data_IF_373180950568
#
_entry.id   IF_373180950568
#
_cell.length_a   1.000
_cell.length_b   1.000
_cell.length_c   1.000
_cell.angle_alpha   90.00
_cell.angle_beta   90.00
_cell.angle_gamma   90.00
#
_symmetry.space_group_name_H-M   'P 1'
#
loop_
_entity.id
_entity.type
_entity.pdbx_description
1 polymer ?
#
# COMPACT_ATOMS: atom_id res chain seq x y z
N UNK A 1 -13.62 20.22 8.73
CA UNK A 1 -12.45 20.21 8.15
C UNK A 1 -12.46 19.61 6.60
N UNK A 2 -12.01 20.61 5.86
CA UNK A 2 -11.76 20.36 4.41
C UNK A 2 -9.89 20.41 4.42
N UNK A 3 -9.57 19.28 3.89
CA UNK A 3 -8.03 18.68 2.99
C UNK A 3 -7.74 20.30 2.52
N UNK A 4 -6.63 21.17 2.46
CA UNK A 4 -6.36 21.73 1.37
C UNK A 4 -5.28 20.83 0.44
N UNK A 5 -5.31 20.07 0.94
CA UNK A 5 -4.69 18.87 -0.29
C UNK A 5 -5.35 17.30 -0.34
N UNK A 6 -4.77 16.86 -1.38
CA UNK A 6 -5.78 15.39 -1.60
C UNK A 6 -5.22 14.32 -0.28
N UNK A 7 -6.04 13.27 0.05
CA UNK A 7 -5.11 12.55 1.23
C UNK A 7 -4.58 11.68 0.43
N UNK A 8 -3.13 11.55 0.96
CA UNK A 8 -2.29 10.54 0.20
C UNK A 8 -2.13 9.17 0.55
N UNK A 9 -2.40 8.01 -0.11
CA UNK A 9 -2.80 6.36 0.08
C UNK A 9 -1.44 5.59 -0.42
N UNK A 10 -1.00 4.88 0.03
CA UNK A 10 -0.55 3.74 0.13
C UNK A 10 -0.92 2.29 0.17
N UNK A 11 -1.94 2.04 -0.88
CA UNK A 11 -2.50 0.53 -0.63
C UNK A 11 -1.55 -0.56 -1.32
N UNK A 12 -1.38 -1.68 -0.43
CA UNK A 12 -0.41 -2.72 -0.65
C UNK A 12 -1.13 -3.79 -0.41
N UNK A 13 -0.71 -4.54 -1.44
CA UNK A 13 -0.89 -6.22 -1.49
C UNK A 13 0.06 -7.16 -2.08
N UNK A 14 -0.05 -8.10 -1.40
CA UNK A 14 1.23 -9.03 -1.49
C UNK A 14 1.04 -10.14 -2.17
N UNK A 15 -0.59 -10.97 -2.36
CA UNK A 15 -0.65 -12.04 -2.84
C UNK A 15 -2.07 -12.33 -3.66
N UNK A 16 -2.46 -12.93 -4.52
CA UNK A 16 -3.25 -13.23 -5.29
C UNK A 16 -5.16 -13.36 -4.68
N UNK A 17 -5.63 -13.67 -3.61
CA UNK A 17 -6.32 -13.67 -3.05
C UNK A 17 -6.84 -12.25 -2.54
N UNK A 18 -5.85 -11.40 -2.51
CA UNK A 18 -6.15 -10.12 -2.16
C UNK A 18 -6.40 -9.22 -2.80
N UNK A 19 -5.97 -9.88 -4.28
CA UNK A 19 -6.32 -8.86 -5.57
C UNK A 19 -7.71 -8.34 -5.66
N UNK A 20 -8.86 -8.99 -5.39
CA UNK A 20 -10.31 -9.11 -5.29
C UNK A 20 -10.44 -8.17 -4.34
N UNK A 21 -10.47 -7.77 -2.95
CA UNK A 21 -10.15 -6.78 -2.14
C UNK A 21 -9.48 -5.38 -2.12
N UNK A 22 -8.33 -5.31 -3.07
CA UNK A 22 -7.97 -4.63 -2.97
C UNK A 22 -8.45 -3.76 -4.10
N UNK A 23 -9.16 -4.50 -5.27
CA UNK A 23 -9.61 -3.82 -6.60
C UNK A 23 -10.94 -3.01 -6.02
N UNK A 24 -11.78 -3.61 -5.35
CA UNK A 24 -12.99 -3.31 -4.57
C UNK A 24 -12.69 -1.54 -4.03
N UNK A 25 -11.46 -1.71 -3.13
CA UNK A 25 -11.35 -0.48 -2.58
C UNK A 25 -10.65 0.40 -3.37
N UNK A 26 -10.26 0.39 -4.71
CA UNK A 26 -9.88 1.01 -5.36
C UNK A 26 -10.77 1.42 -6.10
N UNK A 27 -11.88 0.77 -6.37
CA UNK A 27 -12.98 1.35 -7.36
C UNK A 27 -13.54 2.07 -6.17
N UNK A 28 -13.99 1.84 -5.15
CA UNK A 28 -14.53 2.65 -4.44
C UNK A 28 -13.39 4.05 -4.01
N UNK A 29 -12.46 4.01 -4.27
CA UNK A 29 -11.65 5.52 -4.45
C UNK A 29 -11.58 5.76 -5.96
N UNK A 30 -11.80 5.44 -6.92
CA UNK A 30 -11.83 6.26 -8.00
C UNK A 30 -12.74 6.77 -8.62
N UNK A 31 -14.34 6.05 -8.15
CA UNK A 31 -15.46 6.10 -8.66
C UNK A 31 -16.80 6.35 -6.96
N UNK A 32 -16.38 6.34 -6.43
CA UNK A 32 -17.03 6.59 -4.98
C UNK A 32 -17.55 7.86 -4.88
N UNK A 33 -18.92 8.06 -4.18
CA UNK A 33 -19.29 9.53 -3.89
C UNK A 33 -18.38 9.35 -2.21
N UNK A 34 -17.37 9.78 -2.51
CA UNK A 34 -17.03 10.22 -0.98
C UNK A 34 -17.69 11.09 -0.46
N UNK A 35 -18.62 11.69 0.80
CA UNK A 35 -19.17 11.85 0.91
C UNK A 35 -18.80 13.65 1.89
N UNK A 36 -16.93 12.85 1.84
CA UNK A 36 -16.19 14.05 2.47
C UNK A 36 -15.63 14.53 1.20
N UNK A 37 -15.41 15.92 0.85
CA UNK A 37 -14.74 17.29 0.09
C UNK A 37 -13.24 16.84 -0.47
N UNK A 38 -12.70 15.69 0.00
CA UNK A 38 -11.39 15.56 -0.19
C UNK A 38 -11.07 14.39 -0.59
N UNK A 39 -10.79 14.11 -2.26
CA UNK A 39 -9.83 13.48 -3.40
C UNK A 39 -9.05 12.87 -2.60
N UNK A 40 -8.90 11.19 -2.60
CA UNK A 40 -7.92 10.23 -2.08
C UNK A 40 -6.64 9.65 -3.25
N UNK A 41 -5.39 10.44 -3.19
CA UNK A 41 -4.55 10.02 -3.77
C UNK A 41 -3.99 8.62 -3.59
N UNK A 42 -3.62 8.07 -4.49
CA UNK A 42 -3.12 6.76 -3.55
C UNK A 42 -1.38 6.08 -4.86
N UNK A 43 -0.86 5.12 -3.79
CA UNK A 43 0.07 4.60 -5.05
C UNK A 43 -0.28 3.19 -4.26
N UNK A 44 -0.35 2.34 -5.42
CA UNK A 44 -0.73 0.89 -5.31
C UNK A 44 0.95 -0.27 -5.34
N UNK A 45 1.25 -1.01 -4.13
CA UNK A 45 2.58 -1.63 -4.08
C UNK A 45 2.34 -2.62 -4.37
N UNK A 46 2.28 -3.47 -5.29
CA UNK A 46 2.79 -5.08 -5.27
C UNK A 46 3.99 -5.84 -4.17
N UNK A 47 3.97 -6.53 -3.80
CA UNK A 47 4.94 -7.16 -2.68
C UNK A 47 5.81 -7.96 -3.59
N UNK A 48 5.18 -8.49 -4.89
CA UNK A 48 5.59 -9.71 -5.32
C UNK A 48 5.70 -10.95 -4.90
N UNK A 49 5.26 -11.68 -4.02
CA UNK A 49 5.83 -13.03 -3.19
C UNK A 49 5.18 -14.20 -4.43
N UNK A 50 4.60 -13.86 -4.56
CA UNK A 50 4.68 -15.32 -5.78
C UNK A 50 4.45 -15.59 -7.25
N UNK A 51 5.14 -16.97 -7.54
CA UNK A 51 5.84 -17.17 -8.79
C UNK A 51 4.87 -16.59 -9.70
N UNK A 52 5.63 -16.26 -10.71
CA UNK A 52 4.96 -15.58 -12.22
C UNK A 52 4.50 -14.14 -12.58
N UNK A 53 5.57 -13.45 -12.85
CA UNK A 53 5.22 -11.68 -13.02
C UNK A 53 4.29 -11.96 -13.95
N UNK A 54 4.12 -12.67 -15.25
CA UNK A 54 3.29 -12.95 -15.99
C UNK A 54 1.51 -13.32 -15.70
N UNK A 55 1.46 -13.67 -14.55
CA UNK A 55 -0.48 -14.03 -13.85
C UNK A 55 -0.41 -13.02 -13.30
N UNK A 56 0.02 -12.40 -12.28
CA UNK A 56 -0.16 -11.04 -11.86
C UNK A 56 -0.28 -10.03 -12.46
N UNK A 57 0.02 -9.73 -14.19
CA UNK A 57 -0.55 -8.68 -14.60
C UNK A 57 -1.51 -8.87 -15.50
N UNK A 58 -1.92 -10.07 -15.86
CA UNK A 58 -3.28 -10.43 -16.27
C UNK A 58 -4.84 -10.22 -15.68
N UNK A 59 -4.50 -10.78 -14.16
CA UNK A 59 -5.09 -10.46 -12.91
C UNK A 59 -5.87 -8.95 -12.66
N UNK A 60 -4.61 -7.97 -12.45
CA UNK A 60 -4.87 -6.50 -12.66
C UNK A 60 -5.52 -6.37 -13.48
N UNK A 61 -5.37 -6.44 -14.73
CA UNK A 61 -6.10 -6.46 -16.24
C UNK A 61 -7.63 -7.13 -16.38
N UNK A 62 -7.99 -8.17 -15.73
CA UNK A 62 -9.41 -8.39 -15.48
C UNK A 62 -10.09 -8.46 -14.69
N UNK A 63 -9.45 -7.11 -13.86
CA UNK A 63 -10.47 -7.07 -12.17
C UNK A 63 -10.35 -5.45 -12.63
N UNK A 64 -10.01 -4.79 -13.56
CA UNK A 64 -9.77 -3.43 -13.90
C UNK A 64 -9.26 -2.51 -13.16
N UNK A 65 -8.10 -3.28 -12.66
CA UNK A 65 -7.16 -2.56 -11.57
C UNK A 65 -6.51 -1.84 -12.71
N UNK A 66 -5.53 -0.61 -11.96
CA UNK A 66 -4.77 -0.22 -12.56
C UNK A 66 -3.32 -1.01 -12.32
N UNK A 67 -2.09 -1.09 -12.86
CA UNK A 67 -0.59 -1.23 -12.88
C UNK A 67 -0.54 -0.93 -11.47
N UNK A 68 0.46 -1.85 -10.60
CA UNK A 68 1.20 -1.18 -9.64
C UNK A 68 2.11 0.21 -9.70
N UNK A 69 2.18 1.10 -9.60
CA UNK A 69 3.29 1.88 -9.09
C UNK A 69 4.32 1.23 -8.60
N UNK A 70 4.20 0.69 -7.57
CA UNK A 70 5.77 0.21 -7.56
C UNK A 70 5.54 -1.83 -7.55
N UNK A 71 6.38 -2.38 -8.07
CA UNK A 71 6.57 -3.57 -7.77
C UNK A 71 7.91 -4.07 -6.64
N UNK A 72 7.50 -4.38 -5.93
CA UNK A 72 8.52 -4.83 -4.75
C UNK A 72 9.22 -6.10 -5.60
N UNK A 73 9.22 -6.91 -6.58
CA UNK A 73 9.85 -8.28 -7.14
C UNK A 73 10.23 -9.11 -5.79
N UNK A 74 10.08 -9.59 -4.71
CA UNK A 74 10.56 -10.12 -3.50
C UNK A 74 10.83 -11.28 -4.24
N UNK A 75 9.94 -11.91 -4.36
CA UNK A 75 10.06 -13.56 -5.18
C UNK A 75 9.52 -14.89 -4.17
N UNK A 76 9.95 -15.96 -3.97
CA UNK A 76 9.66 -16.84 -3.21
C UNK A 76 10.42 -17.19 -2.57
N UNK A 77 10.46 -17.53 -1.04
CA UNK A 77 11.43 -18.06 0.10
C UNK A 77 10.78 -18.24 1.46
N UNK A 78 11.72 -18.33 2.37
CA UNK A 78 11.22 -18.40 3.55
C UNK A 78 10.33 -17.34 3.66
N UNK A 79 9.16 -17.72 4.88
CA UNK A 79 8.80 -16.58 5.31
C UNK A 79 9.30 -15.37 5.98
N UNK A 80 10.54 -15.39 6.51
CA UNK A 80 11.14 -14.62 7.71
C UNK A 80 12.07 -13.83 6.48
N UNK A 81 12.62 -15.14 5.40
CA UNK A 81 13.61 -13.82 4.25
C UNK A 81 12.40 -13.22 3.31
N UNK A 82 11.74 -13.81 2.87
CA UNK A 82 10.14 -12.61 2.63
C UNK A 82 9.85 -11.36 3.20
N UNK A 83 10.02 -11.68 4.47
CA UNK A 83 9.49 -10.44 5.37
C UNK A 83 10.65 -9.78 5.06
N UNK A 84 11.82 -9.97 5.67
CA UNK A 84 12.90 -9.39 5.68
C UNK A 84 13.09 -8.62 4.23
N UNK A 85 12.65 -8.91 3.33
CA UNK A 85 13.38 -8.19 1.92
C UNK A 85 12.23 -7.55 1.27
N UNK A 86 10.95 -7.62 1.73
CA UNK A 86 9.94 -6.49 1.64
C UNK A 86 10.41 -5.87 2.58
N UNK A 87 10.87 -5.57 3.74
CA UNK A 87 11.04 -4.56 4.61
C UNK A 87 11.91 -3.69 4.00
N UNK A 88 13.02 -4.51 3.40
CA UNK A 88 14.32 -3.60 2.69
C UNK A 88 13.66 -3.00 1.77
N UNK A 89 12.82 -3.45 0.73
CA UNK A 89 12.86 -2.61 -0.26
C UNK A 89 11.22 -1.72 0.37
N UNK A 90 10.29 -1.81 0.32
CA UNK A 90 9.81 -0.59 1.23
C UNK A 90 10.38 0.37 1.84
N UNK A 91 10.79 0.40 2.60
CA UNK A 91 11.51 1.77 3.24
C UNK A 91 11.94 2.62 3.04
N UNK A 92 12.75 2.12 1.62
CA UNK A 92 12.97 3.85 0.54
C UNK A 92 11.41 3.96 -0.15
N UNK A 93 10.82 3.07 -0.50
CA UNK A 93 9.92 3.48 -1.16
C UNK A 93 8.47 4.97 -0.46
N UNK A 94 8.35 4.02 1.27
CA UNK A 94 7.68 4.83 2.55
C UNK A 94 8.53 6.16 2.65
N UNK A 95 9.40 6.36 2.54
CA UNK A 95 10.65 7.29 2.54
C UNK A 95 10.32 8.38 1.57
N UNK A 96 10.23 8.13 0.13
CA UNK A 96 9.93 9.20 -0.80
C UNK A 96 8.41 9.73 -0.72
N UNK A 97 7.19 8.58 -0.72
CA UNK A 97 6.36 9.20 -0.42
C UNK A 97 5.89 10.01 0.13
N UNK A 98 6.07 9.42 1.33
CA UNK A 98 5.75 10.33 3.02
C UNK A 98 3.98 10.18 2.97
N UNK A 99 3.39 9.28 2.59
CA UNK A 99 1.88 8.58 2.44
C UNK A 99 1.42 9.27 3.74
N UNK A 100 0.26 9.81 3.65
CA UNK A 100 -0.43 10.40 5.24
C UNK A 100 -1.10 8.80 5.61
N UNK A 101 -1.52 7.83 4.60
CA UNK A 101 -1.98 6.69 4.95
C UNK A 101 -1.51 5.68 4.21
N UNK A 102 -1.52 3.83 4.98
CA UNK A 102 -0.70 3.38 4.64
C UNK A 102 -2.22 2.10 5.06
N UNK A 103 -2.54 1.20 3.83
CA UNK A 103 -3.86 0.25 3.51
C UNK A 103 -3.07 -0.94 3.12
N UNK A 104 -3.13 -1.78 4.36
CA UNK A 104 -2.40 -3.33 3.85
C UNK A 104 -3.88 -4.62 3.89
N UNK A 105 -3.62 -4.94 3.04
CA UNK A 105 -4.72 -6.05 2.16
C UNK A 105 -4.40 -7.38 2.77
N UNK A 106 -4.88 -8.13 3.71
CA UNK A 106 -4.96 -9.99 3.56
C UNK A 106 -3.97 -9.68 4.96
N UNK A 107 -3.54 -11.14 4.91
CA UNK A 107 -2.72 -11.86 6.22
C UNK A 107 -1.47 -12.24 6.42
N UNK A 108 -0.86 -11.64 4.98
CA UNK A 108 0.36 -12.75 4.58
C UNK A 108 1.36 -11.83 5.39
N UNK A 109 3.07 -12.00 5.04
CA UNK A 109 4.00 -11.56 4.80
C UNK A 109 4.41 -9.98 4.82
N UNK A 110 3.97 -9.70 3.61
CA UNK A 110 3.62 -8.38 3.32
C UNK A 110 2.98 -7.69 4.24
N UNK A 111 1.65 -8.06 4.87
CA UNK A 111 0.84 -7.45 6.02
C UNK A 111 1.44 -6.84 6.71
N UNK A 112 2.52 -8.04 7.48
CA UNK A 112 3.26 -7.47 8.59
C UNK A 112 4.44 -6.67 8.57
N UNK A 113 5.21 -7.08 7.62
CA UNK A 113 6.15 -6.00 6.58
C UNK A 113 5.82 -4.68 6.62
N UNK A 114 5.06 -4.52 5.79
CA UNK A 114 4.86 -2.93 5.33
C UNK A 114 4.00 -2.64 6.84
N UNK A 115 3.15 -3.07 7.46
CA UNK A 115 2.57 -2.43 8.68
C UNK A 115 4.14 -2.25 9.72
N UNK A 116 4.88 -3.30 9.98
CA UNK A 116 6.12 -2.86 10.80
C UNK A 116 6.79 -1.86 10.07
N UNK A 117 7.36 -1.59 8.66
CA UNK A 117 7.91 -0.09 8.47
C UNK A 117 7.21 0.71 8.15
N UNK A 118 6.55 1.20 8.32
CA UNK A 118 5.19 1.60 8.57
C UNK A 118 5.04 2.64 9.78
N UNK A 119 4.54 1.70 10.91
CA UNK A 119 5.34 1.94 11.96
C UNK A 119 6.14 2.62 13.06
N UNK A 120 7.43 2.32 12.35
CA UNK A 120 8.85 2.79 12.71
C UNK A 120 8.60 3.95 11.82
N UNK A 121 8.69 4.57 10.81
CA UNK A 121 8.64 5.94 10.19
C UNK A 121 7.79 6.96 10.54
N UNK A 122 8.73 7.88 10.79
CA UNK A 122 8.42 9.34 11.85
C UNK A 122 8.60 10.35 10.78
N UNK A 123 8.03 11.06 9.34
CA UNK A 123 8.48 12.05 8.51
C UNK A 123 8.83 13.26 9.40
N UNK A 124 9.62 14.01 8.55
CA UNK A 124 9.80 15.60 9.11
C UNK A 124 9.06 16.34 8.92
N UNK A 125 8.20 17.71 10.11
CA UNK A 125 7.26 18.36 9.72
C UNK A 125 7.39 18.99 8.16
N UNK A 126 6.00 19.19 7.64
CA UNK A 126 6.01 19.52 6.75
C UNK A 126 6.02 21.09 6.47
N UNK A 127 6.36 22.10 7.37
CA UNK A 127 6.81 23.21 7.80
C UNK A 127 7.89 23.35 9.13
N UNK A 128 8.05 24.60 9.05
CA UNK A 128 9.66 25.22 9.80
C UNK A 128 8.85 25.16 11.25
N UNK A 129 7.25 25.16 11.71
CA UNK A 129 7.19 24.81 13.02
C UNK A 129 6.24 23.61 13.17
N UNK A 130 6.20 22.45 12.58
CA UNK A 130 4.90 21.46 12.54
C UNK A 130 5.95 20.63 13.69
N UNK A 131 5.41 19.67 14.13
CA UNK A 131 5.05 18.23 14.42
C UNK A 131 6.21 17.19 13.59
N UNK A 132 6.87 16.03 13.82
CA UNK A 132 7.15 15.13 13.05
C UNK A 132 5.89 14.36 13.17
N UNK A 133 5.43 13.83 11.71
CA UNK A 133 4.37 13.08 11.52
C UNK A 133 4.28 11.77 11.27
N UNK A 134 3.33 10.11 11.30
CA UNK A 134 3.40 9.57 10.80
C UNK A 134 2.15 8.75 10.09
N UNK A 135 2.21 8.37 9.19
CA UNK A 135 1.13 7.48 8.45
C UNK A 135 0.33 7.02 9.29
N UNK A 136 -1.28 6.89 9.33
CA UNK A 136 -2.00 6.35 9.93
C UNK A 136 -1.94 4.90 9.23
N UNK A 137 -2.11 3.72 9.87
CA UNK A 137 -2.45 2.32 9.30
C UNK A 137 -3.55 1.80 9.60
N UNK A 138 -3.87 1.77 8.29
CA UNK A 138 -5.42 0.96 8.40
C UNK A 138 -4.97 -0.34 7.92
N UNK A 139 -5.23 -1.74 8.17
CA UNK A 139 -5.72 -3.06 7.78
C UNK A 139 -6.88 -3.97 7.24
N UNK A 140 -7.42 -4.36 6.34
CA UNK A 140 -8.54 -5.20 5.62
C UNK A 140 -7.61 -6.33 5.62
N UNK A 141 -8.31 -7.18 7.09
CA UNK A 141 -8.45 -8.76 6.69
C UNK A 141 -10.19 -9.17 6.49
N UNK A 142 -10.49 -10.37 6.03
CA UNK A 142 -11.46 -10.77 5.74
C UNK A 142 -11.42 -12.60 5.92
N UNK A 143 -12.13 -12.85 7.47
CA UNK A 143 -12.68 -14.08 7.46
C UNK A 143 -13.96 -14.14 7.52
#
# INVERSE_FOLDING_TARGET
MRLSKPLSGMLVVGARPNFMRISAIIVAIMYGKLSYSSSIAFQLIHAGEHYKTLMSRSYFQHLGMPKPDVDLEVGSGLYAQQTAEIMRRIAPVTLNAQPDAVLVVGGGNSTIAFAHVASKRVYPPSNSHGLPSRSLIAHVEAG
#
